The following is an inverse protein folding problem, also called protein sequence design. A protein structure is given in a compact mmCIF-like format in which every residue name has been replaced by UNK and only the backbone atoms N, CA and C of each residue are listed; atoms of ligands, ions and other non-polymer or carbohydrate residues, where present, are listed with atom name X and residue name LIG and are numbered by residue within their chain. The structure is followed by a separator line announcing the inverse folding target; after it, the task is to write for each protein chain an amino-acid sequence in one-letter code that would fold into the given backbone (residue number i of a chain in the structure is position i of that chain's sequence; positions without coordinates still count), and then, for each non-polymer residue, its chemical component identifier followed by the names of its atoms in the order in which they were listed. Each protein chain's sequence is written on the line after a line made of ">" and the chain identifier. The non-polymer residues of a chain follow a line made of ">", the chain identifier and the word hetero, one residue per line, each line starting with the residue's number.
data_IF_722549726367
#
_entry.id   IF_722549726367
#
_cell.length_a   1.000
_cell.length_b   1.000
_cell.length_c   1.000
_cell.angle_alpha   90.00
_cell.angle_beta   90.00
_cell.angle_gamma   90.00
#
_symmetry.space_group_name_H-M   'P 1'
#
loop_
_entity.id
_entity.type
_entity.pdbx_description
1 polymer ?
#
# COMPACT_ATOMS: atom_id res chain seq x y z
N UNK A 1 -32.27 -1.27 -30.08
CA UNK A 1 -31.22 -2.57 -28.76
C UNK A 1 -30.34 -1.01 -28.01
N UNK A 2 -30.57 -1.29 -26.71
CA UNK A 2 -30.29 -0.43 -25.39
C UNK A 2 -28.67 -0.68 -25.12
N UNK A 3 -27.66 0.36 -25.52
CA UNK A 3 -26.38 0.05 -24.95
C UNK A 3 -26.23 0.04 -23.72
N UNK A 4 -26.11 -1.42 -23.48
CA UNK A 4 -25.77 -2.05 -21.96
C UNK A 4 -24.00 -1.01 -21.87
N UNK A 5 -24.98 0.26 -21.11
CA UNK A 5 -23.77 1.20 -20.35
C UNK A 5 -22.69 0.57 -19.47
N UNK A 6 -21.75 -0.07 -20.08
CA UNK A 6 -21.08 -0.19 -19.03
C UNK A 6 -20.74 0.35 -17.73
N UNK A 7 -21.15 -0.53 -16.81
CA UNK A 7 -22.14 -0.44 -15.19
C UNK A 7 -20.19 0.23 -14.46
N UNK A 8 -19.43 -0.24 -14.78
CA UNK A 8 -18.12 0.24 -14.03
C UNK A 8 -17.55 1.29 -13.45
N UNK A 9 -17.71 1.35 -12.39
CA UNK A 9 -17.27 2.81 -11.68
C UNK A 9 -16.96 3.94 -11.90
N UNK A 10 -15.81 3.66 -12.60
CA UNK A 10 -14.30 4.68 -13.34
C UNK A 10 -14.91 4.62 -14.80
N UNK A 11 -16.14 3.88 -15.59
CA UNK A 11 -15.74 4.19 -16.63
C UNK A 11 -15.58 5.63 -17.21
N UNK A 12 -14.49 6.14 -18.45
CA UNK A 12 -14.92 6.93 -18.93
C UNK A 12 -13.41 7.88 -18.18
N UNK A 13 -12.81 7.78 -17.33
CA UNK A 13 -12.07 8.23 -16.31
C UNK A 13 -10.54 7.98 -16.67
N UNK A 14 -9.96 8.59 -17.03
CA UNK A 14 -8.36 8.33 -17.46
C UNK A 14 -7.32 8.73 -16.58
N UNK A 15 -6.75 7.95 -16.44
CA UNK A 15 -5.18 7.79 -15.82
C UNK A 15 -3.67 8.24 -16.30
N UNK A 16 -3.04 9.51 -16.61
CA UNK A 16 -1.93 9.02 -17.20
C UNK A 16 -0.89 8.85 -15.80
N UNK A 17 -0.19 7.50 -16.21
CA UNK A 17 0.49 6.78 -14.92
C UNK A 17 1.99 7.12 -15.30
N UNK A 18 3.03 7.72 -14.39
CA UNK A 18 4.17 8.33 -14.52
C UNK A 18 4.77 6.89 -13.84
N UNK A 19 3.96 6.37 -12.68
CA UNK A 19 4.77 6.25 -11.96
C UNK A 19 5.64 4.48 -12.07
N UNK A 20 6.14 4.10 -11.48
CA UNK A 20 7.53 3.21 -11.12
C UNK A 20 7.46 2.08 -10.11
N UNK A 21 7.84 1.32 -9.76
CA UNK A 21 7.75 -0.36 -9.22
C UNK A 21 6.72 -0.62 -8.51
N UNK A 22 5.84 -0.15 -7.35
CA UNK A 22 4.91 -1.15 -6.89
C UNK A 22 3.66 -0.27 -6.32
N UNK A 23 4.02 0.81 -5.68
CA UNK A 23 3.23 1.68 -4.82
C UNK A 23 2.17 2.63 -5.99
N UNK A 24 2.99 3.31 -6.24
CA UNK A 24 2.10 4.23 -7.41
C UNK A 24 1.41 3.54 -8.62
N UNK A 25 2.04 2.30 -9.51
CA UNK A 25 1.60 1.36 -10.42
C UNK A 25 0.06 0.48 -9.59
N UNK A 26 0.64 0.06 -8.77
CA UNK A 26 -0.35 -0.67 -7.89
C UNK A 26 -1.79 -0.17 -7.46
N UNK A 27 -1.84 1.20 -7.06
CA UNK A 27 -2.90 2.41 -7.20
C UNK A 27 -3.53 2.05 -8.73
N UNK A 28 -2.58 2.30 -9.21
CA UNK A 28 -3.15 3.10 -10.82
C UNK A 28 -3.95 1.94 -11.49
N UNK A 29 -3.39 0.64 -11.09
CA UNK A 29 -4.11 -1.02 -11.40
C UNK A 29 -5.40 -1.41 -10.51
N UNK A 30 -5.70 -0.89 -9.10
CA UNK A 30 -6.64 -1.04 -8.63
C UNK A 30 -8.04 -0.27 -9.21
N UNK A 31 -7.60 0.92 -9.29
CA UNK A 31 -8.58 2.05 -10.68
C UNK A 31 -8.86 1.20 -11.61
N UNK A 32 -7.75 0.90 -12.63
CA UNK A 32 -8.41 0.22 -13.73
C UNK A 32 -9.40 -1.20 -13.44
N UNK A 33 -8.96 -1.97 -12.37
CA UNK A 33 -10.47 -2.50 -12.20
C UNK A 33 -11.77 -2.39 -12.08
N UNK A 34 -11.70 -0.97 -11.65
CA UNK A 34 -13.00 -0.28 -11.29
C UNK A 34 -13.36 0.11 -12.76
N UNK A 35 -12.67 -0.24 -13.76
CA UNK A 35 -13.02 0.70 -15.28
C UNK A 35 -12.30 2.03 -15.34
N UNK A 36 -11.29 2.42 -14.67
CA UNK A 36 -10.93 3.16 -15.44
C UNK A 36 -9.55 2.97 -16.70
N UNK A 37 -9.55 3.88 -17.88
CA UNK A 37 -8.42 3.76 -18.73
C UNK A 37 -6.62 4.10 -18.08
N UNK A 38 -5.84 3.16 -18.04
CA UNK A 38 -4.55 3.60 -17.86
C UNK A 38 -3.81 3.85 -18.57
N UNK A 39 -3.25 4.40 -18.90
CA UNK A 39 -1.82 4.84 -19.80
C UNK A 39 -0.53 4.60 -19.03
N UNK A 40 -0.11 4.26 -19.04
CA UNK A 40 1.74 3.57 -18.22
C UNK A 40 2.47 4.43 -19.71
N UNK A 41 3.36 5.75 -18.32
CA UNK A 41 4.14 6.18 -19.86
C UNK A 41 5.97 5.47 -19.09
N UNK A 42 6.58 5.55 -19.88
CA UNK A 42 7.83 4.25 -19.85
C UNK A 42 8.96 4.75 -20.55
N UNK A 43 9.80 4.68 -20.32
CA UNK A 43 11.12 4.89 -20.92
C UNK A 43 12.06 3.30 -21.67
N UNK A 44 12.47 3.38 -22.24
CA UNK A 44 13.33 2.41 -23.01
C UNK A 44 14.89 2.55 -22.57
N UNK A 45 15.10 3.83 -22.28
CA UNK A 45 16.31 3.85 -20.94
C UNK A 45 16.00 3.74 -19.98
N UNK A 46 15.40 3.91 -18.91
CA UNK A 46 15.00 3.66 -18.01
C UNK A 46 13.77 3.06 -17.56
N UNK A 47 13.35 1.50 -17.85
CA UNK A 47 12.49 0.77 -17.84
C UNK A 47 12.05 1.01 -16.27
N UNK A 48 10.98 0.43 -16.18
CA UNK A 48 10.05 0.08 -14.47
C UNK A 48 11.41 -1.37 -13.84
N UNK A 49 11.68 -1.14 -12.95
CA UNK A 49 12.66 -1.85 -12.44
C UNK A 49 11.95 -3.22 -12.49
N UNK A 50 10.86 -3.56 -12.01
CA UNK A 50 9.92 -4.59 -11.52
C UNK A 50 9.87 -5.22 -12.80
N UNK A 51 10.28 -5.20 -14.31
CA UNK A 51 9.98 -5.92 -15.43
C UNK A 51 11.49 -6.89 -15.26
N UNK A 52 12.56 -6.60 -14.82
CA UNK A 52 13.80 -7.72 -14.27
C UNK A 52 14.17 -7.59 -13.28
N UNK A 53 13.42 -7.23 -12.26
CA UNK A 53 13.70 -7.68 -10.75
C UNK A 53 12.75 -7.82 -9.57
N UNK A 54 12.94 -8.74 -8.60
CA UNK A 54 11.99 -8.88 -8.18
C UNK A 54 12.74 -8.36 -6.56
N UNK A 55 12.41 -6.75 -6.19
CA UNK A 55 13.31 -6.87 -4.44
C UNK A 55 13.47 -7.60 -3.33
N UNK A 56 12.02 -7.98 -3.10
CA UNK A 56 11.62 -8.95 -2.47
C UNK A 56 12.15 -10.69 -1.94
N UNK A 57 12.42 -10.79 -3.49
CA UNK A 57 12.87 -12.29 -3.71
C UNK A 57 14.37 -12.09 -4.38
N UNK A 58 15.05 -10.84 -4.37
CA UNK A 58 15.92 -10.49 -5.48
C UNK A 58 16.40 -11.61 -6.47
N UNK A 59 15.35 -11.90 -7.09
CA UNK A 59 15.06 -13.23 -8.51
C UNK A 59 15.26 -11.65 -9.49
N UNK A 60 16.18 -12.30 -10.46
CA UNK A 60 16.32 -10.97 -12.17
C UNK A 60 15.22 -12.26 -12.75
N UNK A 61 14.86 -11.75 -13.62
CA UNK A 61 14.14 -12.42 -14.93
C UNK A 61 15.01 -11.59 -16.60
N UNK A 62 14.93 -13.07 -17.55
CA UNK A 62 15.23 -12.82 -18.36
C UNK A 62 15.03 -11.70 -19.32
N UNK A 63 14.47 -10.91 -18.84
CA UNK A 63 13.98 -10.34 -20.44
C UNK A 63 12.56 -9.00 -19.28
N UNK A 64 12.17 -7.93 -20.70
CA UNK A 64 11.49 -6.87 -19.72
C UNK A 64 9.83 -7.56 -19.97
N UNK A 65 9.32 -8.99 -20.45
CA UNK A 65 8.23 -9.11 -19.97
C UNK A 65 8.16 -10.79 -19.25
N UNK A 66 8.69 -10.92 -18.17
CA UNK A 66 8.99 -12.57 -17.65
C UNK A 66 8.42 -12.05 -16.10
N UNK A 67 8.11 -10.74 -16.02
CA UNK A 67 8.27 -10.55 -14.54
C UNK A 67 7.11 -10.71 -14.04
N UNK A 68 6.62 -11.79 -13.08
CA UNK A 68 5.54 -12.02 -12.47
C UNK A 68 4.87 -10.49 -11.53
N UNK A 69 6.02 -9.84 -10.75
CA UNK A 69 5.85 -9.13 -10.43
C UNK A 69 4.92 -7.75 -10.59
N UNK A 70 5.82 -7.79 -11.97
CA UNK A 70 5.44 -6.39 -12.98
C UNK A 70 4.28 -6.46 -13.73
N UNK A 71 3.42 -8.27 -13.97
CA UNK A 71 2.59 -8.79 -14.74
C UNK A 71 1.34 -8.01 -13.36
N UNK A 72 1.48 -8.03 -12.28
CA UNK A 72 0.74 -7.89 -11.17
C UNK A 72 0.48 -6.95 -11.10
N UNK A 73 1.52 -6.08 -10.78
CA UNK A 73 1.29 -4.09 -10.48
C UNK A 73 0.95 -3.36 -11.43
N UNK A 74 0.92 -4.03 -12.73
CA UNK A 74 1.06 -3.32 -13.88
C UNK A 74 -0.26 -3.88 -15.21
N UNK A 75 -1.08 -4.91 -14.29
CA UNK A 75 -2.05 -5.15 -14.94
C UNK A 75 -2.86 -4.11 -15.85
N UNK A 76 -3.67 -4.55 -16.72
CA UNK A 76 -5.03 -3.67 -17.16
C UNK A 76 -4.83 -2.81 -17.91
N UNK A 77 -3.92 -2.15 -18.33
CA UNK A 77 -3.34 -0.69 -18.82
C UNK A 77 -2.79 -1.17 -20.49
N UNK A 78 -2.86 0.29 -20.69
CA UNK A 78 -2.19 0.79 -21.96
C UNK A 78 -0.50 0.86 -21.66
N UNK A 79 0.15 1.21 -23.01
CA UNK A 79 1.74 1.38 -22.56
C UNK A 79 2.22 2.01 -23.55
N UNK A 80 2.86 3.41 -23.12
CA UNK A 80 3.26 3.95 -24.21
C UNK A 80 5.12 4.43 -23.97
N UNK A 81 6.01 4.49 -24.85
CA UNK A 81 7.11 4.68 -24.54
C UNK A 81 7.56 6.26 -24.78
N UNK A 82 8.19 6.78 -24.02
CA UNK A 82 8.33 8.40 -24.31
C UNK A 82 9.78 8.32 -23.70
N UNK A 83 10.72 9.00 -23.82
CA UNK A 83 11.90 9.38 -23.69
C UNK A 83 11.74 11.06 -23.07
N UNK A 84 11.53 10.46 -21.96
CA UNK A 84 11.14 12.76 -20.92
C UNK A 84 12.36 13.31 -20.89
N UNK A 85 13.23 12.84 -21.30
CA UNK A 85 14.49 13.92 -21.33
C UNK A 85 14.73 14.67 -22.35
N UNK A 86 13.63 14.53 -23.78
CA UNK A 86 13.80 15.25 -25.00
C UNK A 86 12.33 15.91 -24.36
N UNK A 87 12.97 17.55 -25.53
CA UNK A 87 11.47 18.49 -25.55
C UNK A 87 10.79 17.22 -26.05
N UNK A 88 10.41 16.84 -26.76
CA UNK A 88 9.74 16.41 -27.89
C UNK A 88 8.67 15.39 -27.11
N UNK A 89 9.92 14.62 -26.42
CA UNK A 89 8.49 13.71 -25.38
C UNK A 89 7.93 14.00 -24.26
N UNK A 90 8.06 15.06 -23.55
CA UNK A 90 7.59 16.13 -22.93
C UNK A 90 6.76 16.66 -23.26
N UNK A 91 6.38 17.31 -24.05
CA UNK A 91 5.06 17.51 -25.36
C UNK A 91 4.31 16.67 -25.38
N UNK A 92 4.75 15.25 -26.03
CA UNK A 92 3.76 14.14 -26.19
C UNK A 92 2.76 13.47 -24.77
N UNK A 93 4.01 13.29 -23.52
CA UNK A 93 3.36 13.71 -22.04
C UNK A 93 2.17 14.39 -21.83
N UNK A 94 2.42 15.35 -22.29
CA UNK A 94 1.72 16.56 -21.82
C UNK A 94 0.60 16.49 -22.57
N UNK A 95 0.04 16.26 -24.30
CA UNK A 95 -0.77 15.67 -24.91
C UNK A 95 -1.61 14.29 -24.08
N UNK A 96 -0.73 13.28 -23.71
CA UNK A 96 -1.46 12.40 -23.35
C UNK A 96 -2.61 13.04 -21.72
N UNK A 97 -1.36 13.92 -20.68
CA UNK A 97 -2.60 14.55 -19.53
C UNK A 97 -3.28 15.23 -19.71
N UNK A 98 -3.38 15.98 -21.27
CA UNK A 98 -5.01 17.31 -21.73
C UNK A 98 -5.74 16.10 -22.05
N UNK A 99 -6.11 14.74 -22.04
CA UNK A 99 -6.99 13.87 -22.61
C UNK A 99 -6.93 12.70 -21.18
N UNK A 100 -6.54 13.33 -20.15
CA UNK A 100 -6.64 12.29 -18.75
C UNK A 100 -6.93 12.90 -17.58
N UNK A 101 -7.60 12.45 -16.66
CA UNK A 101 -8.17 12.53 -15.49
C UNK A 101 -7.65 13.18 -14.60
N UNK A 102 -6.55 12.23 -14.56
CA UNK A 102 -5.54 11.92 -12.98
C UNK A 102 -4.08 11.33 -13.58
N UNK A 103 -3.09 12.19 -12.32
CA UNK A 103 -1.73 11.54 -13.61
C UNK A 103 -0.81 11.15 -11.75
N UNK A 104 -0.71 9.99 -12.48
CA UNK A 104 -0.12 8.96 -11.01
C UNK A 104 1.80 9.09 -11.62
N UNK A 105 2.17 9.54 -10.32
CA UNK A 105 3.36 9.56 -10.32
C UNK A 105 4.27 9.37 -8.23
N UNK A 106 5.44 8.36 -8.92
CA UNK A 106 5.92 8.04 -7.23
C UNK A 106 7.51 8.48 -7.31
N UNK A 107 8.18 9.26 -8.06
CA UNK A 107 9.24 10.04 -8.44
C UNK A 107 9.48 10.55 -6.95
N UNK A 108 10.71 10.47 -6.41
CA UNK A 108 11.49 11.47 -5.64
C UNK A 108 10.95 13.11 -5.72
N UNK A 109 10.16 14.06 -4.66
CA UNK A 109 9.89 15.11 -5.14
C UNK A 109 10.76 16.12 -5.64
N UNK A 110 10.35 16.85 -6.26
CA UNK A 110 11.12 17.38 -7.39
C UNK A 110 11.17 16.81 -8.83
N UNK A 111 11.21 15.57 -8.80
CA UNK A 111 11.53 15.18 -10.44
C UNK A 111 11.01 15.43 -11.04
N UNK A 112 9.71 15.16 -11.21
CA UNK A 112 8.59 15.89 -11.89
C UNK A 112 8.80 16.64 -12.53
N UNK A 113 9.07 17.75 -11.45
CA UNK A 113 9.13 19.51 -11.63
C UNK A 113 10.52 19.47 -12.83
N UNK A 114 11.17 19.07 -12.37
CA UNK A 114 12.23 18.96 -13.07
C UNK A 114 12.17 18.74 -14.60
N UNK A 115 11.08 17.85 -14.20
CA UNK A 115 11.27 17.14 -16.41
C UNK A 115 10.18 18.39 -16.82
N UNK A 116 9.57 19.45 -16.30
CA UNK A 116 8.68 20.31 -16.57
C UNK A 116 7.47 19.49 -16.75
N UNK A 117 6.49 18.30 -15.77
CA UNK A 117 5.43 17.48 -15.65
C UNK A 117 5.17 17.66 -14.25
N UNK A 118 5.80 18.83 -13.65
CA UNK A 118 4.91 18.64 -11.81
C UNK A 118 3.69 19.36 -11.89
N UNK A 119 3.27 19.71 -10.96
CA UNK A 119 1.30 19.94 -11.23
C UNK A 119 1.18 21.16 -11.22
N UNK A 120 2.35 21.96 -10.68
CA UNK A 120 1.98 23.72 -10.98
C UNK A 120 2.20 24.09 -12.77
N UNK A 121 3.05 23.13 -13.92
CA UNK A 121 2.96 23.12 -15.25
C UNK A 121 2.27 21.77 -15.74
N UNK A 122 1.17 21.38 -15.31
CA UNK A 122 0.20 20.24 -15.89
C UNK A 122 -0.99 21.16 -15.22
N UNK A 123 -1.47 22.04 -14.54
CA UNK A 123 -2.57 22.78 -14.77
C UNK A 123 -2.55 24.01 -15.52
N UNK A 124 -1.58 23.78 -16.09
CA UNK A 124 -1.69 25.10 -17.08
C UNK A 124 -2.21 24.38 -18.73
N UNK A 125 -1.91 22.90 -18.32
CA UNK A 125 -2.25 22.13 -19.68
C UNK A 125 -3.71 21.45 -19.25
N UNK A 126 -4.14 21.45 -18.00
CA UNK A 126 -5.32 20.50 -17.85
C UNK A 126 -5.77 21.07 -16.26
N UNK A 127 -6.57 22.37 -16.49
CA UNK A 127 -6.83 23.01 -15.08
C UNK A 127 -7.53 22.33 -14.01
N UNK A 128 -8.16 21.25 -14.54
CA UNK A 128 -8.75 20.17 -13.42
C UNK A 128 -8.35 18.70 -12.95
N UNK A 129 -6.97 19.12 -13.58
CA UNK A 129 -6.24 17.52 -13.50
C UNK A 129 -6.03 17.18 -11.91
N UNK A 130 -6.22 15.77 -11.68
CA UNK A 130 -6.20 15.48 -10.25
C UNK A 130 -4.50 14.80 -10.13
N UNK A 131 -3.63 15.21 -9.78
CA UNK A 131 -2.21 15.08 -9.39
C UNK A 131 -1.64 14.28 -8.46
N UNK A 132 -1.48 13.35 -8.50
CA UNK A 132 -0.88 12.34 -7.39
C UNK A 132 0.39 12.00 -7.17
N UNK A 133 0.74 12.54 -6.23
CA UNK A 133 2.38 12.46 -5.84
C UNK A 133 2.38 11.33 -4.72
N UNK A 134 3.09 10.30 -4.75
CA UNK A 134 3.26 9.24 -3.48
C UNK A 134 5.04 9.44 -3.51
N UNK A 135 5.32 9.13 -2.51
CA UNK A 135 6.46 9.38 -2.11
C UNK A 135 6.98 8.40 -0.33
N UNK A 136 8.42 8.38 0.08
CA UNK A 136 8.66 7.57 1.05
C UNK A 136 7.55 8.21 2.50
N UNK A 137 8.33 9.82 2.14
CA UNK A 137 7.94 10.29 3.70
C UNK A 137 7.28 11.73 3.02
N UNK A 138 6.48 11.73 1.83
CA UNK A 138 5.89 13.19 1.41
C UNK A 138 6.67 14.15 0.65
N UNK A 139 6.05 15.21 0.28
CA UNK A 139 6.79 16.22 -0.45
C UNK A 139 7.20 17.52 0.31
N UNK A 140 6.97 17.23 2.08
CA UNK A 140 7.21 18.41 2.57
C UNK A 140 7.34 17.86 4.02
N UNK A 141 7.80 19.12 5.01
CA UNK A 141 8.60 18.81 6.42
C UNK A 141 10.10 18.47 6.20
N UNK A 142 10.86 18.10 7.50
CA UNK A 142 12.30 18.08 7.67
C UNK A 142 12.84 16.95 6.59
N UNK A 143 12.09 15.90 6.84
CA UNK A 143 12.79 14.44 6.30
C UNK A 143 12.25 14.24 4.34
N UNK A 144 11.80 15.58 4.00
CA UNK A 144 11.14 15.63 2.79
C UNK A 144 12.07 15.14 1.25
N UNK A 145 13.45 15.13 1.56
CA UNK A 145 14.19 14.62 0.46
C UNK A 145 14.97 13.08 0.85
N UNK A 146 14.57 12.31 1.79
CA UNK A 146 14.78 10.94 2.33
C UNK A 146 13.99 10.04 1.10
N UNK A 147 14.95 8.99 0.93
CA UNK A 147 14.69 8.49 -0.35
C UNK A 147 14.30 6.85 0.28
N UNK A 148 13.79 5.73 0.07
CA UNK A 148 13.36 4.82 0.21
C UNK A 148 11.81 3.61 -0.07
N UNK A 149 12.12 2.29 0.25
CA UNK A 149 11.60 1.24 -0.13
C UNK A 149 10.96 0.93 1.01
N UNK A 150 10.15 0.30 0.84
CA UNK A 150 8.71 -0.27 2.04
C UNK A 150 9.46 -0.49 3.69
N UNK A 151 10.70 -1.34 3.53
CA UNK A 151 11.44 -0.88 4.76
C UNK A 151 11.55 0.07 5.42
N UNK A 152 11.91 1.36 4.71
CA UNK A 152 11.89 2.42 5.40
C UNK A 152 10.86 3.00 6.08
N UNK A 153 9.47 2.66 4.93
CA UNK A 153 8.72 3.10 5.84
C UNK A 153 7.63 2.53 6.59
N UNK A 154 7.77 1.65 7.08
CA UNK A 154 7.61 0.43 8.11
C UNK A 154 8.35 0.73 8.98
N UNK A 155 9.48 1.24 9.30
CA UNK A 155 10.03 1.92 10.51
C UNK A 155 9.32 2.74 10.76
N UNK A 156 9.73 4.18 10.06
CA UNK A 156 9.32 5.14 10.43
C UNK A 156 7.80 5.60 10.68
N UNK A 157 7.04 4.30 9.66
CA UNK A 157 5.58 4.92 10.16
C UNK A 157 5.24 3.71 11.53
N UNK A 158 6.24 3.27 12.28
CA UNK A 158 6.03 2.56 13.52
C UNK A 158 5.99 1.08 13.31
N UNK A 159 5.26 0.41 12.30
CA UNK A 159 5.03 -0.58 12.17
C UNK A 159 5.81 -1.73 12.22
N UNK A 160 7.08 -1.55 11.94
CA UNK A 160 8.10 -2.45 11.50
C UNK A 160 8.38 -2.91 13.44
N UNK A 161 8.31 -1.75 14.17
CA UNK A 161 8.57 -2.20 15.67
C UNK A 161 7.72 -2.64 16.49
N UNK A 162 6.64 -2.72 15.82
CA UNK A 162 5.34 -3.97 16.96
C UNK A 162 4.96 -5.22 16.20
N UNK A 163 5.66 -5.20 15.30
CA UNK A 163 5.29 -6.63 14.10
C UNK A 163 6.30 -7.39 15.27
N UNK A 164 5.94 -8.90 15.07
CA UNK A 164 6.89 -9.73 15.26
C UNK A 164 7.46 -10.53 16.68
N UNK A 165 8.19 -11.22 16.80
CA UNK A 165 8.24 -11.60 18.67
C UNK A 165 9.17 -10.88 19.12
N UNK A 166 8.81 -11.21 20.28
CA UNK A 166 9.39 -9.96 21.39
C UNK A 166 11.35 -10.38 21.56
N UNK A 167 11.46 -11.56 21.05
CA UNK A 167 13.08 -12.19 21.17
C UNK A 167 13.28 -11.96 20.10
N UNK A 168 13.04 -11.94 19.04
CA UNK A 168 13.40 -11.36 17.57
C UNK A 168 13.04 -9.82 17.33
N UNK A 169 14.26 -9.73 16.12
CA UNK A 169 14.28 -8.12 15.18
C UNK A 169 12.88 -7.92 14.99
N UNK A 170 12.30 -6.88 14.77
CA UNK A 170 11.14 -6.15 13.78
C UNK A 170 11.33 -6.41 12.16
N UNK A 171 10.17 -6.99 11.99
CA UNK A 171 9.99 -7.50 10.78
C UNK A 171 9.99 -6.43 10.34
N UNK A 172 10.31 -6.28 8.61
CA UNK A 172 10.43 -5.12 7.84
C UNK A 172 9.89 -4.88 6.96
N UNK A 173 8.50 -5.96 7.34
CA UNK A 173 7.29 -5.82 5.92
C UNK A 173 7.69 -5.51 5.16
N UNK A 174 8.45 -5.92 3.93
CA UNK A 174 8.94 -6.18 3.00
C UNK A 174 7.76 -6.42 1.82
N UNK A 175 7.76 -5.35 0.89
CA UNK A 175 6.40 -5.47 -0.17
C UNK A 175 5.05 -5.18 0.51
N UNK A 176 4.53 -5.58 1.49
CA UNK A 176 3.06 -5.05 1.98
C UNK A 176 3.04 -3.89 2.21
N UNK A 177 3.81 -3.01 2.24
CA UNK A 177 3.79 -1.51 3.03
C UNK A 177 3.43 -0.86 1.63
N UNK A 178 3.96 -1.20 0.43
CA UNK A 178 3.51 -0.63 -0.72
C UNK A 178 2.55 -0.61 -1.37
N UNK A 179 1.57 -1.53 -0.97
CA UNK A 179 -0.06 -2.20 -1.12
C UNK A 179 -0.54 -1.25 -0.20
N UNK A 180 0.22 -0.71 0.83
CA UNK A 180 -1.56 -0.45 1.67
C UNK A 180 -1.15 1.12 1.23
N UNK A 181 0.12 2.05 0.99
CA UNK A 181 0.51 3.29 0.28
C UNK A 181 -0.22 3.59 -1.17
N UNK A 182 -0.51 2.22 -2.16
CA UNK A 182 -1.40 2.06 -3.30
C UNK A 182 -2.78 2.51 -2.95
N UNK A 183 -2.88 1.58 -1.85
CA UNK A 183 -4.79 1.53 -1.11
C UNK A 183 -5.20 2.75 -0.60
N UNK A 184 -3.95 3.36 0.20
CA UNK A 184 -4.44 5.00 0.48
C UNK A 184 -4.41 5.94 -1.00
N UNK A 185 -3.50 5.67 -1.98
CA UNK A 185 -3.04 6.57 -2.74
C UNK A 185 -4.68 6.33 -3.68
N UNK A 186 -5.33 5.17 -4.06
CA UNK A 186 -6.40 4.80 -4.69
C UNK A 186 -7.55 5.67 -3.96
N UNK A 187 -7.62 5.40 -3.00
CA UNK A 187 -8.96 5.88 -1.95
C UNK A 187 -8.81 7.89 -2.20
N UNK A 188 -7.61 8.55 -2.24
CA UNK A 188 -7.36 9.75 -2.18
C UNK A 188 -7.56 10.13 -3.86
N UNK A 189 -7.53 9.29 -4.63
CA UNK A 189 -7.97 9.76 -5.92
C UNK A 189 -9.66 9.48 -6.10
N UNK A 190 -9.98 8.65 -5.89
CA UNK A 190 -11.91 8.85 -5.61
C UNK A 190 -12.21 9.17 -5.21
N UNK A 191 -11.68 10.07 -4.02
CA UNK A 191 -11.97 11.40 -2.92
C UNK A 191 -12.03 12.53 -3.98
N UNK A 192 -10.52 12.72 -4.58
CA UNK A 192 -10.81 13.84 -5.55
C UNK A 192 -11.53 13.75 -6.32
N UNK A 193 -11.63 12.82 -6.99
CA UNK A 193 -12.44 12.58 -8.32
C UNK A 193 -13.89 12.82 -7.75
N UNK A 194 -14.66 12.61 -6.95
CA UNK A 194 -15.38 12.60 -6.21
C UNK A 194 -15.36 13.95 -5.75
N UNK A 195 -14.81 15.06 -5.23
CA UNK A 195 -14.74 16.76 -5.08
C UNK A 195 -14.77 16.84 -6.36
N UNK A 196 -14.11 16.94 -7.83
CA UNK A 196 -13.93 16.94 -9.16
C UNK A 196 -15.24 16.73 -9.72
N UNK A 197 -16.24 16.26 -9.48
CA UNK A 197 -17.28 16.28 -10.05
C UNK A 197 -18.66 17.12 -9.41
N UNK A 198 -18.41 17.66 -8.01
CA UNK A 198 -19.37 18.76 -7.47
C UNK A 198 -18.99 19.86 -7.37
N UNK A 199 -17.98 20.05 -7.58
CA UNK A 199 -16.66 21.57 -7.34
C UNK A 199 -16.34 21.81 -9.20
N UNK A 200 -15.73 20.90 -9.97
CA UNK A 200 -15.14 21.43 -11.19
C UNK A 200 -13.30 21.50 -11.47
N UNK A 201 -13.21 21.35 -9.58
CA UNK A 201 -11.76 21.37 -9.42
C UNK A 201 -10.83 20.25 -9.16
N UNK A 202 -9.94 20.37 -9.86
CA UNK A 202 -8.54 19.47 -9.72
C UNK A 202 -7.94 19.35 -8.55
N UNK A 203 -6.97 18.56 -8.08
CA UNK A 203 -6.27 18.41 -6.58
C UNK A 203 -4.67 17.99 -6.98
N UNK A 204 -3.46 18.52 -6.22
CA UNK A 204 -2.07 17.74 -5.94
C UNK A 204 -2.87 16.93 -4.46
N UNK A 205 -2.55 15.62 -4.85
CA UNK A 205 -2.38 14.78 -3.42
C UNK A 205 -1.06 14.52 -3.23
N UNK A 206 -0.81 14.82 -2.37
CA UNK A 206 0.55 14.68 -1.71
C UNK A 206 0.10 13.13 -0.95
N UNK A 207 1.34 11.95 -0.98
CA UNK A 207 0.81 10.93 0.03
C UNK A 207 1.85 10.23 0.89
N UNK A 208 2.23 10.74 1.93
CA UNK A 208 3.42 10.12 2.32
C UNK A 208 3.16 8.42 2.84
N UNK A 209 4.31 7.57 2.56
CA UNK A 209 4.12 5.44 2.61
C UNK A 209 4.28 6.09 4.19
N UNK A 210 5.06 6.32 4.69
CA UNK A 210 5.38 6.43 6.00
C UNK A 210 3.70 7.05 7.20
N UNK A 211 2.96 7.93 6.29
CA UNK A 211 1.85 8.24 7.27
C UNK A 211 1.09 7.73 6.94
N UNK A 212 0.81 6.88 5.56
CA UNK A 212 -0.43 5.93 5.58
C UNK A 212 -0.27 4.78 6.75
N UNK A 213 0.70 4.00 6.77
CA UNK A 213 1.56 3.03 7.95
C UNK A 213 0.90 3.67 9.41
N UNK A 214 1.29 4.68 9.61
CA UNK A 214 1.15 5.38 10.91
C UNK A 214 -0.54 5.60 11.07
N UNK A 215 -1.01 5.45 10.14
CA UNK A 215 -2.88 5.80 10.67
C UNK A 215 -3.23 4.45 10.73
N UNK A 216 -2.51 3.26 9.90
CA UNK A 216 -3.28 1.90 10.19
C UNK A 216 -2.85 1.11 11.31
N UNK A 217 -2.02 2.29 12.05
CA UNK A 217 -1.40 1.48 13.63
C UNK A 217 -1.86 2.66 14.84
N UNK A 218 -3.65 2.75 14.13
CA UNK A 218 -3.96 4.03 14.64
C UNK A 218 -4.28 3.71 16.46
N UNK A 219 -4.39 2.36 16.64
CA UNK A 219 -4.62 1.90 17.83
C UNK A 219 -3.52 2.05 18.95
N UNK A 220 -2.23 1.74 18.34
CA UNK A 220 -1.05 1.68 19.44
C UNK A 220 -0.88 2.99 19.31
N UNK A 221 -0.79 3.77 18.60
CA UNK A 221 -0.85 5.47 18.81
C UNK A 221 -1.56 6.14 19.79
N UNK A 222 -3.45 5.61 19.85
CA UNK A 222 -3.65 5.82 20.87
C UNK A 222 -3.80 5.84 22.33
N UNK A 223 -3.47 4.48 21.85
CA UNK A 223 -2.65 3.30 23.74
C UNK A 223 -1.63 4.93 24.18
N UNK A 224 -0.77 4.80 23.12
CA UNK A 224 0.55 5.93 24.26
C UNK A 224 -0.06 7.17 24.49
N UNK A 225 -1.07 7.88 23.62
CA UNK A 225 -1.15 8.95 23.86
C UNK A 225 -2.16 9.08 25.19
N UNK A 226 -2.85 8.25 25.21
CA UNK A 226 -4.27 7.72 26.39
C UNK A 226 -3.37 7.77 27.51
N UNK A 227 -2.73 6.48 27.39
CA UNK A 227 -2.00 5.57 28.58
C UNK A 227 -0.71 5.76 28.86
N UNK A 228 0.00 6.42 27.99
CA UNK A 228 1.60 6.57 27.80
C UNK A 228 2.25 5.21 27.85
N UNK A 229 1.30 3.99 27.65
CA UNK A 229 2.12 2.79 27.07
C UNK A 229 2.67 2.95 25.69
N UNK A 230 3.79 2.40 25.36
CA UNK A 230 4.73 2.25 24.15
C UNK A 230 4.41 0.42 24.18
N UNK A 231 3.66 -0.07 23.14
CA UNK A 231 3.55 -1.32 22.44
C UNK A 231 4.65 -1.74 21.94
N UNK A 232 5.24 -2.78 22.33
CA UNK A 232 6.18 -3.74 21.66
C UNK A 232 5.93 -5.23 20.93
N UNK A 233 6.46 -5.92 20.31
CA UNK A 233 6.21 -6.71 19.57
C UNK A 233 6.06 -8.18 20.16
N UNK A 234 4.75 -8.65 20.11
CA UNK A 234 4.23 -9.45 20.49
C UNK A 234 3.76 -10.76 20.08
N UNK A 235 4.53 -10.93 19.03
CA UNK A 235 4.39 -12.39 18.21
C UNK A 235 2.10 -12.32 17.73
N UNK A 236 2.09 -13.75 18.13
CA UNK A 236 0.65 -14.08 18.45
C UNK A 236 0.00 -13.75 19.44
N UNK A 237 0.20 -12.53 20.29
CA UNK A 237 -0.28 -12.82 21.31
C UNK A 237 -1.46 -11.53 21.48
N UNK A 238 -2.64 -11.92 21.82
CA UNK A 238 -3.89 -11.17 21.92
C UNK A 238 -3.88 -10.32 23.55
N UNK A 239 -4.76 -9.16 23.48
CA UNK A 239 -5.08 -8.71 24.74
C UNK A 239 -6.09 -9.47 25.24
N UNK A 240 -6.99 -9.96 24.44
CA UNK A 240 -8.11 -9.83 24.93
C UNK A 240 -8.67 -11.43 24.83
N UNK A 241 -8.12 -12.27 24.08
CA UNK A 241 -8.17 -13.74 23.27
C UNK A 241 -6.65 -14.35 24.04
N UNK A 242 -7.10 -15.66 25.23
CA UNK A 242 -5.94 -16.28 25.67
C UNK A 242 -6.38 -18.02 25.52
N UNK A 243 -5.93 -18.92 25.47
CA UNK A 243 -5.04 -18.90 24.09
C UNK A 243 -5.29 -18.16 22.73
N UNK A 244 -4.05 -17.58 22.62
CA UNK A 244 -4.50 -16.81 21.10
C UNK A 244 -2.47 -17.08 20.53
N UNK A 245 -2.50 -18.37 19.48
CA UNK A 245 -1.37 -18.41 19.56
C UNK A 245 -1.37 -19.53 18.31
N UNK A 246 -0.02 -19.64 17.64
CA UNK A 246 0.47 -21.17 16.64
C UNK A 246 1.20 -22.17 17.44
N UNK A 247 0.73 -23.09 17.65
CA UNK A 247 1.12 -24.15 18.85
C UNK A 247 1.48 -25.08 17.40
N UNK A 248 2.93 -25.67 17.81
CA UNK A 248 3.64 -27.30 17.23
C UNK A 248 2.58 -28.09 17.75
N UNK A 249 2.20 -29.56 16.69
CA UNK A 249 1.64 -29.88 17.38
C UNK A 249 2.56 -31.42 16.64
N UNK A 250 2.50 -32.81 16.94
CA UNK A 250 2.86 -33.72 16.75
C UNK A 250 3.37 -34.61 14.84
N UNK A 251 4.17 -34.66 15.24
CA UNK A 251 4.75 -34.68 13.18
C UNK A 251 5.75 -33.81 12.92
N UNK A 252 6.33 -33.85 11.62
CA UNK A 252 6.82 -33.12 10.85
C UNK A 252 6.26 -31.81 10.50
N UNK A 253 6.50 -30.89 10.95
CA UNK A 253 5.96 -29.50 10.13
C UNK A 253 4.43 -29.15 10.55
N UNK A 254 3.69 -29.92 11.57
CA UNK A 254 2.31 -29.60 11.85
C UNK A 254 2.09 -28.61 13.02
N UNK A 255 1.41 -27.68 12.59
CA UNK A 255 0.73 -26.63 13.51
C UNK A 255 -0.70 -26.32 13.75
N UNK A 256 -1.19 -25.96 14.85
CA UNK A 256 -2.71 -26.01 14.96
C UNK A 256 -2.76 -24.23 15.83
N UNK A 257 -3.55 -23.45 15.11
CA UNK A 257 -4.16 -22.10 15.48
C UNK A 257 -5.28 -22.47 16.75
N UNK A 258 -4.92 -21.77 17.59
CA UNK A 258 -6.02 -21.73 19.06
C UNK A 258 -5.65 -20.12 19.20
N UNK A 259 -7.40 -19.70 19.40
CA UNK A 259 -7.82 -18.95 19.64
C UNK A 259 -9.29 -18.49 20.54
N UNK A 260 -9.35 -18.61 22.11
CA UNK A 260 -9.86 -18.08 22.70
C UNK A 260 -10.52 -16.81 23.38
N UNK A 261 -11.78 -17.16 23.08
CA UNK A 261 -12.33 -15.77 23.68
C UNK A 261 -13.54 -15.51 24.13
N UNK A 262 -14.53 -16.42 24.90
CA UNK A 262 -15.26 -17.31 25.68
C UNK A 262 -15.20 -17.78 27.08
N UNK A 263 -15.32 -18.06 27.77
CA UNK A 263 -15.84 -18.90 28.77
C UNK A 263 -15.94 -20.27 28.43
N UNK A 264 -17.19 -20.57 27.36
CA UNK A 264 -17.89 -21.38 26.77
C UNK A 264 -16.91 -21.80 25.63
N UNK A 265 -15.79 -21.03 25.08
CA UNK A 265 -15.03 -21.57 24.20
C UNK A 265 -13.41 -22.14 25.01
N UNK A 266 -13.37 -22.04 26.03
CA UNK A 266 -12.53 -22.02 27.05
C UNK A 266 -12.48 -23.73 27.61
N UNK A 267 -14.20 -24.00 28.49
CA UNK A 267 -14.75 -25.03 28.57
C UNK A 267 -14.76 -26.24 27.02
N UNK A 268 -14.92 -26.18 25.99
CA UNK A 268 -14.98 -26.33 25.24
C UNK A 268 -13.60 -27.26 24.94
N UNK A 269 -12.51 -26.16 24.93
CA UNK A 269 -11.04 -26.20 24.43
C UNK A 269 -10.54 -27.34 25.72
N UNK A 270 -11.07 -27.40 27.06
CA UNK A 270 -10.55 -27.80 27.96
C UNK A 270 -11.25 -29.46 27.96
N UNK A 271 -12.42 -29.44 27.76
CA UNK A 271 -12.96 -30.72 27.29
C UNK A 271 -11.96 -31.78 26.28
N UNK A 272 -11.99 -31.19 24.90
CA UNK A 272 -11.39 -31.39 24.02
C UNK A 272 -9.61 -32.07 23.93
N UNK A 273 -9.14 -31.12 24.80
CA UNK A 273 -7.60 -32.04 25.46
C UNK A 273 -7.87 -32.73 26.49
N UNK A 274 -8.90 -33.35 27.12
CA UNK A 274 -8.99 -34.23 28.31
C UNK A 274 -8.85 -33.89 29.71
N UNK A 275 -9.52 -32.07 29.72
CA UNK A 275 -9.55 -31.60 31.03
C UNK A 275 -8.51 -31.51 32.08
N UNK A 276 -7.39 -31.45 31.79
CA UNK A 276 -5.99 -31.93 32.43
C UNK A 276 -6.37 -30.16 34.13
N UNK A 277 -5.14 -31.10 34.69
CA UNK A 277 -5.59 -30.48 36.19
C UNK A 277 -5.01 -28.84 36.40
N UNK A 278 -4.17 -28.54 35.22
CA UNK A 278 -4.03 -27.05 35.36
C UNK A 278 -5.34 -25.95 35.01
N UNK A 279 -6.10 -26.60 34.10
CA UNK A 279 -7.39 -26.10 33.51
C UNK A 279 -7.84 -25.57 34.39
N UNK A 280 -7.79 -26.38 36.04
CA UNK A 280 -8.72 -25.95 36.88
C UNK A 280 -8.31 -24.84 37.96
N UNK A 281 -7.03 -24.48 37.69
CA UNK A 281 -6.53 -23.20 38.22
C UNK A 281 -6.89 -21.73 38.28
N UNK A 282 -7.38 -21.41 39.28
CA UNK A 282 -7.76 -20.16 39.35
C UNK A 282 -7.23 -18.95 38.46
N UNK A 283 -6.37 -19.16 38.41
CA UNK A 283 -5.63 -17.97 37.10
C UNK A 283 -6.48 -17.95 35.68
N UNK A 284 -7.07 -19.12 35.23
CA UNK A 284 -7.59 -19.73 34.11
C UNK A 284 -9.22 -19.38 34.47
N UNK A 285 -10.58 -18.81 35.50
CA UNK A 285 -11.16 -18.74 35.83
C UNK A 285 -12.13 -17.76 35.14
N UNK A 286 -11.95 -17.27 34.46
CA UNK A 286 -12.66 -16.24 33.68
C UNK A 286 -11.34 -15.89 32.24
N UNK A 287 -12.28 -15.48 31.09
CA UNK A 287 -11.29 -15.23 30.38
C UNK A 287 -10.99 -13.68 30.31
N UNK A 288 -11.23 -12.73 31.88
CA UNK A 288 -10.28 -11.67 31.75
C UNK A 288 -8.76 -11.88 32.97
N UNK A 289 -8.91 -13.61 33.40
CA UNK A 289 -7.98 -13.82 34.09
C UNK A 289 -6.79 -14.65 33.69
N UNK A 290 -7.24 -15.22 32.26
CA UNK A 290 -6.32 -15.96 30.99
C UNK A 290 -5.60 -14.78 30.37
#
# INVERSE_FOLDING_TARGET
>A
MGQEMNSSALAGIRIADFSQYWAGPYAATLLSYMGAEVIKIESMKRYDWSRTQSLTTGLRYPGLEHSPVFAEVSANRLAVTLDLTKPEGVELAKRIVRVSDVVVQNFSPGVMDRLGLGYESLIEVKPDIIYLSSSAVGATGPEWNYRGYAPLFACQGGAAYITGYADERPYPMTGRIDILSAMTSAFAILAALSHRQRTGEGQHIDVSSAESIAVLIGDVLMDYIMNSRSQTRRGNRDDIMAPHNCYRCKGDDKWVSIAISTDEEWDAFTNAIGNPEWSEDRRFSDAYSR
#
